data_IF_734010702260
#
_entry.id   IF_734010702260
#
_cell.length_a   1.000
_cell.length_b   1.000
_cell.length_c   1.000
_cell.angle_alpha   90.00
_cell.angle_beta   90.00
_cell.angle_gamma   90.00
#
_symmetry.space_group_name_H-M   'P 1'
#
loop_
_entity.id
_entity.type
_entity.pdbx_description
1 polymer ?
#
# COMPACT_ATOMS: atom_id res chain seq x y z
N UNK A 1 -15.91 -20.33 15.89
CA UNK A 1 -16.77 -19.86 16.38
C UNK A 1 -16.63 -20.48 18.18
N UNK A 2 -16.42 -20.14 18.58
CA UNK A 2 -16.72 -20.83 19.76
C UNK A 2 -18.16 -20.71 20.90
N UNK A 3 -19.56 -20.78 20.94
CA UNK A 3 -20.17 -20.48 21.22
C UNK A 3 -20.17 -20.45 22.88
N UNK A 4 -20.63 -19.23 23.92
CA UNK A 4 -20.58 -19.32 25.54
C UNK A 4 -20.45 -20.55 26.24
N UNK A 5 -20.29 -21.33 27.23
CA UNK A 5 -20.41 -22.14 27.95
C UNK A 5 -21.24 -21.89 29.63
N UNK A 6 -22.59 -22.13 29.57
CA UNK A 6 -22.59 -21.96 31.03
C UNK A 6 -22.60 -23.03 32.25
N UNK A 7 -22.55 -22.54 33.17
CA UNK A 7 -21.79 -24.01 34.47
C UNK A 7 -23.27 -24.43 34.85
N UNK A 8 -23.15 -25.88 34.57
CA UNK A 8 -24.27 -26.81 34.89
C UNK A 8 -23.79 -27.93 34.76
N UNK A 9 -23.78 -28.77 36.05
CA UNK A 9 -22.52 -30.19 36.44
C UNK A 9 -22.81 -31.62 35.69
N UNK A 10 -23.74 -31.62 34.66
CA UNK A 10 -23.36 -32.60 33.61
C UNK A 10 -23.53 -31.96 32.05
N UNK A 11 -22.48 -31.91 31.82
CA UNK A 11 -22.29 -31.33 30.06
C UNK A 11 -22.63 -32.49 29.13
N UNK A 12 -23.55 -32.58 28.27
CA UNK A 12 -23.77 -33.61 27.58
C UNK A 12 -23.02 -33.83 25.72
N UNK A 13 -21.91 -32.87 26.22
CA UNK A 13 -20.76 -32.50 24.95
C UNK A 13 -19.39 -33.29 25.44
N UNK A 14 -18.85 -34.26 24.55
CA UNK A 14 -18.12 -35.42 24.96
C UNK A 14 -16.49 -34.58 24.88
N UNK A 15 -16.54 -33.43 24.35
CA UNK A 15 -15.24 -32.95 23.83
C UNK A 15 -14.64 -31.79 25.32
N UNK A 16 -13.48 -31.22 24.97
CA UNK A 16 -12.95 -30.79 26.12
C UNK A 16 -13.79 -29.28 25.97
N UNK A 17 -13.60 -28.48 27.11
CA UNK A 17 -14.28 -27.36 27.67
C UNK A 17 -13.67 -25.91 27.59
N UNK A 18 -11.93 -26.52 27.76
CA UNK A 18 -11.21 -25.11 27.71
C UNK A 18 -10.77 -25.34 26.38
N UNK A 19 -10.39 -24.35 25.41
CA UNK A 19 -9.84 -24.67 24.87
C UNK A 19 -8.55 -24.35 24.27
N UNK A 20 -7.81 -23.94 25.65
CA UNK A 20 -6.56 -23.94 25.78
C UNK A 20 -5.79 -25.57 25.77
N UNK A 21 -6.56 -26.22 25.99
CA UNK A 21 -6.63 -27.80 25.75
C UNK A 21 -6.86 -28.56 24.32
N UNK A 22 -7.14 -27.98 23.46
CA UNK A 22 -6.64 -27.83 22.37
C UNK A 22 -5.39 -27.97 21.46
N UNK A 23 -3.94 -27.47 22.83
CA UNK A 23 -3.12 -27.14 22.15
C UNK A 23 -2.29 -28.19 22.58
N UNK A 24 -1.38 -28.78 21.85
CA UNK A 24 -0.26 -29.55 22.49
C UNK A 24 0.51 -29.31 23.44
N UNK A 25 0.97 -27.99 23.54
CA UNK A 25 1.11 -27.77 24.94
C UNK A 25 -0.09 -26.47 25.47
N UNK A 26 -0.99 -27.35 26.27
CA UNK A 26 -2.09 -26.78 27.33
C UNK A 26 -2.11 -26.16 27.92
N UNK A 27 -0.84 -26.54 29.30
CA UNK A 27 -0.50 -25.78 30.23
C UNK A 27 0.24 -24.83 29.84
N UNK A 28 1.33 -24.65 29.09
CA UNK A 28 1.67 -23.12 27.93
C UNK A 28 0.35 -22.46 27.84
N UNK A 29 -0.36 -22.53 26.77
CA UNK A 29 -1.37 -22.27 26.65
C UNK A 29 -2.47 -21.51 27.84
N UNK A 30 -2.45 -22.24 28.63
CA UNK A 30 -3.08 -21.93 29.96
C UNK A 30 -2.76 -20.56 30.18
N UNK A 31 -1.47 -20.92 30.47
CA UNK A 31 -0.27 -19.84 30.97
C UNK A 31 -0.45 -18.36 30.59
N UNK A 32 -0.64 -18.37 28.88
CA UNK A 32 -0.15 -17.47 28.05
C UNK A 32 -1.58 -16.60 28.03
N UNK A 33 -2.83 -17.52 27.95
CA UNK A 33 -4.09 -17.02 27.28
C UNK A 33 -4.97 -15.87 28.81
N UNK A 34 -4.66 -16.58 29.81
CA UNK A 34 -5.27 -16.80 31.05
C UNK A 34 -4.43 -15.46 31.67
N UNK A 35 -3.37 -15.42 31.55
CA UNK A 35 -2.47 -13.91 32.41
C UNK A 35 -2.42 -12.74 31.30
N UNK A 36 -1.90 -11.63 32.05
CA UNK A 36 -1.50 -10.57 31.16
C UNK A 36 -0.47 -10.56 30.05
N UNK A 37 -0.91 -10.64 29.23
CA UNK A 37 -0.04 -10.80 27.89
C UNK A 37 1.76 -10.16 28.26
N UNK A 38 2.87 -10.63 28.48
CA UNK A 38 3.92 -9.97 27.89
C UNK A 38 4.12 -8.93 27.08
N UNK A 39 4.05 -7.56 27.33
CA UNK A 39 4.27 -7.02 26.31
C UNK A 39 5.79 -6.47 25.96
N UNK A 40 6.84 -6.66 25.32
CA UNK A 40 8.20 -6.61 24.67
C UNK A 40 7.84 -5.54 24.26
N UNK A 41 8.97 -4.12 24.60
CA UNK A 41 9.52 -3.35 23.52
C UNK A 41 10.82 -3.70 22.98
N UNK A 42 10.42 -3.86 21.24
CA UNK A 42 11.51 -4.04 20.45
C UNK A 42 12.72 -3.21 20.18
N UNK A 43 11.82 -2.05 20.68
CA UNK A 43 12.70 -0.34 20.31
C UNK A 43 13.97 -0.52 20.97
N UNK A 44 13.94 -0.96 21.92
CA UNK A 44 14.61 -1.00 23.65
C UNK A 44 16.14 -1.88 23.71
N UNK A 45 15.68 -3.26 22.49
CA UNK A 45 16.70 -4.14 22.62
C UNK A 45 18.01 -4.21 21.86
N UNK A 46 18.93 -4.48 22.22
CA UNK A 46 20.34 -4.19 21.68
C UNK A 46 19.70 -5.38 20.10
N UNK A 47 20.71 -4.70 19.05
CA UNK A 47 20.18 -5.26 17.88
C UNK A 47 21.15 -6.69 17.74
N UNK A 48 22.53 -6.86 18.52
CA UNK A 48 22.83 -8.17 18.46
C UNK A 48 22.22 -9.29 19.76
N UNK A 49 21.04 -8.50 20.56
CA UNK A 49 20.63 -9.93 21.24
C UNK A 49 19.97 -9.87 20.13
N UNK A 50 18.48 -9.06 19.40
CA UNK A 50 18.02 -9.78 18.27
C UNK A 50 17.90 -10.29 17.06
N UNK A 51 18.96 -10.76 16.81
CA UNK A 51 19.73 -11.52 15.69
C UNK A 51 19.53 -13.10 16.37
N UNK A 52 19.98 -13.11 17.95
CA UNK A 52 19.63 -14.54 18.61
C UNK A 52 18.35 -15.22 18.51
N UNK A 53 17.48 -13.96 18.60
CA UNK A 53 16.07 -14.52 18.73
C UNK A 53 15.33 -15.35 17.97
N UNK A 54 16.28 -16.68 17.27
CA UNK A 54 15.59 -17.23 16.36
C UNK A 54 14.96 -17.23 15.10
N UNK A 55 13.63 -17.74 15.39
CA UNK A 55 12.89 -17.56 14.07
C UNK A 55 12.21 -15.95 14.05
N UNK A 56 12.43 -15.22 15.32
CA UNK A 56 11.53 -13.80 15.31
C UNK A 56 11.88 -13.08 15.29
N UNK A 57 13.59 -13.38 15.25
CA UNK A 57 15.01 -12.78 14.89
C UNK A 57 14.54 -11.39 13.75
N UNK A 58 14.45 -11.83 12.49
CA UNK A 58 14.09 -10.73 11.20
C UNK A 58 12.91 -10.24 11.24
N UNK A 59 11.76 -10.48 11.89
CA UNK A 59 10.41 -9.83 12.37
C UNK A 59 10.99 -8.78 13.32
N UNK A 60 11.39 -9.21 14.51
CA UNK A 60 11.74 -8.04 15.33
C UNK A 60 12.52 -6.64 14.76
N UNK A 61 13.81 -7.36 14.59
CA UNK A 61 14.60 -6.10 13.41
C UNK A 61 13.85 -5.60 12.43
N UNK A 62 13.11 -6.10 11.70
CA UNK A 62 12.66 -5.47 10.54
C UNK A 62 11.51 -4.14 11.24
N UNK A 63 10.54 -4.57 12.56
CA UNK A 63 10.08 -4.04 12.91
C UNK A 63 10.21 -2.96 13.90
N UNK A 64 11.72 -3.02 14.46
CA UNK A 64 12.36 -2.14 15.14
C UNK A 64 12.81 -0.95 14.13
N UNK A 65 13.06 -1.49 13.21
CA UNK A 65 13.90 -0.64 12.28
C UNK A 65 13.38 0.11 10.70
N UNK A 66 11.69 -0.11 11.18
CA UNK A 66 10.83 -0.09 10.04
C UNK A 66 11.07 1.27 9.32
N UNK A 67 11.75 2.77 9.36
CA UNK A 67 12.20 3.52 8.99
C UNK A 67 13.81 3.72 8.62
N UNK A 68 14.17 3.04 7.48
CA UNK A 68 15.42 2.21 7.08
C UNK A 68 15.76 3.32 6.22
N UNK A 69 16.00 4.57 6.77
CA UNK A 69 16.47 5.49 6.27
C UNK A 69 17.84 5.85 5.56
N UNK A 70 18.53 6.24 6.95
CA UNK A 70 19.98 6.39 7.15
C UNK A 70 21.23 5.19 7.82
N UNK A 71 20.47 4.11 8.08
CA UNK A 71 21.30 2.93 8.92
C UNK A 71 21.48 1.85 7.87
N UNK A 72 20.61 1.60 6.66
CA UNK A 72 20.27 0.70 5.87
C UNK A 72 20.88 -0.66 6.06
N UNK A 73 22.08 -0.12 5.26
CA UNK A 73 23.47 -1.02 5.28
C UNK A 73 23.83 -1.74 6.30
N UNK A 74 23.44 -1.63 7.98
CA UNK A 74 23.97 -2.06 9.08
C UNK A 74 22.47 -3.05 9.18
N UNK A 75 21.35 -2.89 9.41
CA UNK A 75 20.40 -3.38 10.05
C UNK A 75 20.48 -4.86 8.51
N UNK A 76 20.25 -4.12 7.01
CA UNK A 76 20.36 -5.55 6.27
C UNK A 76 21.29 -6.81 6.44
N UNK A 77 22.70 -5.89 6.49
CA UNK A 77 23.52 -6.87 7.34
C UNK A 77 23.08 -8.02 8.35
N UNK A 78 22.41 -7.31 9.42
CA UNK A 78 21.32 -8.16 10.84
C UNK A 78 20.21 -8.95 10.20
N UNK A 79 19.31 -8.49 9.44
CA UNK A 79 18.67 -9.24 8.49
C UNK A 79 19.13 -10.67 7.39
N UNK A 80 20.18 -10.29 6.98
CA UNK A 80 21.25 -11.63 6.43
C UNK A 80 21.54 -12.02 7.65
N UNK A 81 22.16 -11.72 8.51
CA UNK A 81 23.45 -12.88 9.29
C UNK A 81 22.02 -13.54 10.33
N UNK A 82 20.87 -12.94 10.47
CA UNK A 82 19.25 -13.68 11.24
C UNK A 82 18.75 -14.65 10.27
N UNK A 83 18.75 -14.20 8.89
CA UNK A 83 18.13 -15.69 7.54
C UNK A 83 19.25 -16.84 7.95
N UNK A 84 20.98 -16.20 7.74
CA UNK A 84 21.68 -17.33 7.80
C UNK A 84 21.91 -18.54 9.18
N UNK A 85 20.91 -18.30 10.16
CA UNK A 85 20.77 -19.07 11.08
C UNK A 85 20.01 -19.98 10.65
N UNK A 86 19.12 -19.93 9.43
CA UNK A 86 18.60 -21.20 9.19
C UNK A 86 17.40 -21.45 9.98
N UNK A 87 16.57 -20.46 10.54
CA UNK A 87 15.27 -21.10 11.64
C UNK A 87 14.20 -20.52 10.74
N UNK A 88 14.25 -20.08 9.52
CA UNK A 88 12.82 -19.67 8.90
C UNK A 88 13.11 -20.82 7.76
N UNK A 89 11.79 -21.06 7.65
CA UNK A 89 11.24 -21.68 6.10
C UNK A 89 11.26 -21.02 5.24
N UNK A 90 11.33 -21.07 3.79
CA UNK A 90 10.73 -20.07 2.70
C UNK A 90 9.49 -19.29 3.16
N UNK A 91 8.34 -20.82 3.56
CA UNK A 91 7.08 -19.28 4.09
C UNK A 91 7.39 -18.38 4.59
N UNK A 92 8.57 -19.10 5.79
CA UNK A 92 8.19 -17.34 6.90
C UNK A 92 9.27 -16.58 5.89
N UNK A 93 10.70 -16.43 5.22
CA UNK A 93 11.18 -15.57 4.11
C UNK A 93 10.32 -14.67 3.68
N UNK A 94 8.97 -15.58 2.84
CA UNK A 94 8.03 -14.93 1.97
C UNK A 94 7.55 -14.14 2.68
N UNK A 95 7.16 -14.18 3.64
CA UNK A 95 6.49 -13.64 4.88
C UNK A 95 7.01 -12.33 5.26
N UNK A 96 8.24 -12.59 5.96
CA UNK A 96 9.03 -11.70 5.85
C UNK A 96 9.80 -10.50 5.16
N UNK A 97 9.55 -11.11 3.70
CA UNK A 97 9.39 -9.79 2.37
C UNK A 97 8.52 -9.69 2.24
N UNK A 98 7.50 -10.13 2.47
CA UNK A 98 6.12 -9.28 2.14
C UNK A 98 5.77 -8.06 3.38
N UNK A 99 6.02 -8.28 4.52
CA UNK A 99 6.39 -7.23 4.94
C UNK A 99 6.62 -6.38 5.35
N UNK A 100 8.03 -6.56 4.97
CA UNK A 100 9.49 -5.51 4.68
C UNK A 100 8.61 -4.44 3.16
N UNK A 101 8.49 -5.51 2.31
CA UNK A 101 7.80 -4.84 1.02
C UNK A 101 6.67 -3.40 1.63
N UNK A 102 5.84 -3.93 2.15
CA UNK A 102 4.65 -3.05 2.57
C UNK A 102 4.45 -2.01 3.61
N UNK A 103 5.56 -2.33 4.60
CA UNK A 103 6.01 -1.59 5.69
C UNK A 103 7.40 -0.70 6.14
N UNK A 104 8.45 -1.41 4.83
CA UNK A 104 9.47 -0.32 5.13
C UNK A 104 9.46 0.89 4.25
N UNK A 105 9.49 1.96 4.68
CA UNK A 105 9.45 3.02 3.87
C UNK A 105 11.22 3.76 3.94
N UNK A 106 11.83 2.42 2.90
CA UNK A 106 13.50 2.89 2.90
C UNK A 106 13.65 3.20 0.59
N UNK A 107 13.87 4.25 0.08
CA UNK A 107 14.00 4.41 -1.00
C UNK A 107 15.28 3.38 -1.41
N UNK A 108 15.93 2.68 -0.75
CA UNK A 108 16.85 1.47 -1.33
C UNK A 108 16.72 0.02 -1.08
N UNK A 109 15.03 -0.43 -1.17
CA UNK A 109 14.64 -1.77 -0.87
C UNK A 109 15.50 -2.38 -1.80
N UNK A 110 15.88 -1.88 -3.18
CA UNK A 110 16.19 -2.94 -4.25
C UNK A 110 17.49 -3.49 -3.61
N UNK A 111 18.51 -2.12 -3.14
CA UNK A 111 19.88 -3.09 -2.62
C UNK A 111 19.44 -3.74 -1.21
N UNK A 112 18.99 -3.55 -0.39
CA UNK A 112 18.54 -4.57 0.45
C UNK A 112 18.13 -5.89 -0.09
N UNK A 113 16.97 -6.04 -1.24
CA UNK A 113 17.27 -7.31 -1.41
C UNK A 113 18.45 -7.65 -2.38
N UNK A 114 19.15 -7.32 -2.73
CA UNK A 114 20.30 -7.82 -3.93
C UNK A 114 21.40 -7.78 -2.45
N UNK A 115 21.08 -7.08 -1.59
CA UNK A 115 22.52 -7.83 -0.35
C UNK A 115 22.07 -8.97 0.67
N UNK A 116 20.42 -9.00 0.47
CA UNK A 116 19.70 -10.25 0.79
C UNK A 116 20.00 -11.64 0.08
N UNK A 117 20.23 -11.87 -1.07
CA UNK A 117 20.59 -12.81 -1.60
C UNK A 117 21.64 -12.57 -1.91
N UNK A 118 22.73 -11.84 -1.79
CA UNK A 118 24.32 -11.83 -1.89
C UNK A 118 24.60 -12.82 -0.83
N UNK A 119 23.96 -12.80 0.35
CA UNK A 119 24.12 -13.52 1.53
C UNK A 119 23.48 -14.19 2.33
N UNK A 120 22.63 -14.85 1.32
CA UNK A 120 21.67 -16.00 1.74
C UNK A 120 21.37 -17.00 0.81
N UNK A 121 22.37 -17.61 1.05
CA UNK A 121 22.28 -18.59 0.00
C UNK A 121 21.44 -19.92 -0.09
N UNK A 122 20.60 -20.36 1.40
CA UNK A 122 19.35 -21.48 0.92
C UNK A 122 18.31 -21.01 0.83
N UNK A 123 18.10 -19.45 1.02
CA UNK A 123 16.32 -18.93 0.57
C UNK A 123 16.82 -17.83 -0.54
N UNK A 124 18.24 -18.25 -1.29
CA UNK A 124 18.34 -17.22 -2.30
C UNK A 124 17.15 -16.98 -3.79
N UNK A 125 17.25 -18.63 -3.72
CA UNK A 125 16.00 -18.85 -5.21
C UNK A 125 14.23 -17.89 -4.76
N UNK A 126 14.15 -18.09 -3.41
CA UNK A 126 13.01 -17.87 -2.48
C UNK A 126 12.79 -16.22 -2.96
N UNK A 127 13.92 -15.41 -2.40
CA UNK A 127 14.17 -14.29 -2.36
C UNK A 127 14.02 -13.86 -3.48
N UNK A 128 14.80 -13.98 -4.68
CA UNK A 128 14.70 -13.62 -6.26
C UNK A 128 13.11 -13.69 -6.48
N UNK A 129 12.18 -15.29 -6.61
CA UNK A 129 10.86 -15.56 -6.65
C UNK A 129 9.92 -14.15 -6.20
N UNK A 130 10.29 -14.10 -5.09
CA UNK A 130 9.33 -13.03 -4.24
C UNK A 130 9.90 -11.85 -4.85
N UNK A 131 10.94 -11.31 -5.05
CA UNK A 131 10.84 -10.17 -5.57
C UNK A 131 10.27 -9.75 -6.65
N UNK A 132 10.51 -10.70 -7.53
CA UNK A 132 10.10 -10.43 -9.12
C UNK A 132 8.49 -10.64 -9.24
N UNK A 133 7.92 -11.17 -8.34
CA UNK A 133 6.56 -11.16 -7.91
C UNK A 133 5.96 -9.94 -7.60
N UNK A 134 6.81 -9.31 -6.51
CA UNK A 134 6.72 -8.24 -5.93
C UNK A 134 6.66 -6.85 -6.75
N UNK A 135 7.54 -6.95 -7.46
CA UNK A 135 8.26 -5.95 -8.44
C UNK A 135 7.13 -5.79 -9.70
N UNK A 136 6.44 -7.13 -9.96
CA UNK A 136 5.49 -7.26 -11.02
C UNK A 136 4.09 -6.65 -10.60
N UNK A 137 3.78 -6.95 -9.84
CA UNK A 137 2.40 -6.49 -8.87
C UNK A 137 2.73 -5.03 -8.59
N UNK A 138 3.59 -4.29 -8.74
CA UNK A 138 3.87 -3.21 -8.37
C UNK A 138 3.96 -2.42 -9.60
N UNK A 139 4.42 -3.08 -10.84
CA UNK A 139 4.21 -2.14 -12.01
C UNK A 139 2.81 -2.83 -12.61
N UNK A 140 2.28 -3.61 -12.35
CA UNK A 140 0.58 -3.21 -12.55
C UNK A 140 0.08 -2.64 -12.13
N UNK A 141 -0.05 -2.63 -10.45
CA UNK A 141 -0.62 -1.56 -9.49
C UNK A 141 -0.47 0.15 -10.30
N UNK A 142 1.11 0.29 -10.66
CA UNK A 142 1.52 1.74 -11.13
C UNK A 142 0.52 2.06 -12.34
N UNK A 143 1.14 0.94 -13.42
CA UNK A 143 0.30 1.07 -14.62
C UNK A 143 -1.05 1.40 -14.93
N UNK A 144 -1.88 0.78 -13.90
CA UNK A 144 -3.53 0.79 -13.34
C UNK A 144 -3.95 2.32 -12.76
N UNK A 145 -3.11 2.80 -12.06
CA UNK A 145 -3.31 4.28 -11.40
C UNK A 145 -3.30 5.19 -11.78
N UNK A 146 -1.99 4.93 -13.26
CA UNK A 146 -1.56 5.57 -14.44
C UNK A 146 -2.97 5.95 -15.57
N UNK A 147 -3.19 4.99 -15.67
CA UNK A 147 -4.48 4.71 -16.09
C UNK A 147 -5.71 5.24 -16.05
N UNK A 148 -5.85 4.96 -14.85
CA UNK A 148 -7.22 6.03 -13.80
C UNK A 148 -7.01 7.50 -14.20
N UNK A 149 -5.54 7.38 -13.41
CA UNK A 149 -5.45 9.10 -13.41
C UNK A 149 -5.25 9.86 -14.73
N UNK A 150 -4.89 9.07 -15.92
CA UNK A 150 -5.06 10.11 -16.95
C UNK A 150 -6.33 10.01 -17.61
N UNK A 151 -6.93 8.72 -17.47
CA UNK A 151 -8.35 9.01 -18.11
C UNK A 151 -9.46 10.09 -17.21
N UNK A 152 -9.34 10.54 -15.68
CA UNK A 152 -9.94 11.04 -14.96
C UNK A 152 -9.44 12.16 -15.22
N UNK A 153 -8.23 12.79 -15.21
CA UNK A 153 -7.67 14.01 -16.10
C UNK A 153 -7.83 14.42 -17.55
N UNK A 154 -8.34 13.68 -18.09
CA UNK A 154 -8.46 13.73 -19.71
C UNK A 154 -9.99 13.91 -19.89
N UNK A 155 -10.69 13.12 -19.34
CA UNK A 155 -11.89 13.61 -19.13
C UNK A 155 -12.42 14.81 -18.69
N UNK A 156 -11.76 15.05 -17.13
CA UNK A 156 -11.99 16.42 -16.69
C UNK A 156 -11.50 17.77 -17.89
N UNK A 157 -10.66 17.85 -18.39
CA UNK A 157 -10.21 18.60 -19.43
C UNK A 157 -10.96 18.68 -20.54
N UNK A 158 -11.45 17.55 -21.16
CA UNK A 158 -12.03 17.30 -21.68
C UNK A 158 -14.06 18.04 -21.88
N UNK A 159 -14.55 17.59 -21.02
CA UNK A 159 -15.75 18.40 -20.07
C UNK A 159 -15.01 19.90 -20.47
N UNK A 160 -14.21 20.73 -19.77
CA UNK A 160 -14.56 22.15 -19.56
C UNK A 160 -14.02 22.49 -20.74
N UNK A 161 -12.67 21.65 -22.09
CA UNK A 161 -13.01 21.99 -23.03
C UNK A 161 -14.40 22.41 -23.91
N UNK A 162 -14.99 21.32 -24.25
CA UNK A 162 -15.67 21.25 -24.84
C UNK A 162 -17.04 22.38 -24.30
N UNK A 163 -17.12 22.57 -22.93
CA UNK A 163 -18.31 23.38 -22.23
C UNK A 163 -17.59 24.90 -22.81
N UNK A 164 -15.90 25.21 -22.92
CA UNK A 164 -15.57 26.42 -22.93
C UNK A 164 -16.46 27.06 -24.31
N UNK A 165 -15.95 26.05 -25.28
CA UNK A 165 -16.21 26.06 -26.75
C UNK A 165 -17.41 25.85 -27.26
N UNK A 166 -18.61 25.55 -26.41
CA UNK A 166 -20.13 25.37 -26.88
C UNK A 166 -20.44 26.43 -26.30
N UNK A 167 -19.81 27.05 -25.31
CA UNK A 167 -20.52 28.36 -24.94
C UNK A 167 -20.11 29.23 -25.74
N UNK A 168 -18.76 29.80 -26.32
CA UNK A 168 -18.05 30.34 -27.47
C UNK A 168 -19.19 30.39 -28.23
N UNK A 169 -19.18 29.06 -28.99
CA UNK A 169 -20.43 28.92 -30.61
C UNK A 169 -21.98 29.45 -29.78
N UNK A 170 -22.30 29.49 -29.18
CA UNK A 170 -23.39 29.77 -28.60
C UNK A 170 -23.50 31.27 -28.58
N UNK A 171 -22.71 32.02 -28.33
CA UNK A 171 -22.71 33.39 -28.17
C UNK A 171 -21.77 33.75 -29.92
N UNK A 172 -21.52 33.08 -29.94
CA UNK A 172 -21.03 33.85 -31.97
C UNK A 172 -22.81 33.19 -32.63
N UNK A 173 -23.43 32.05 -32.58
CA UNK A 173 -24.54 32.37 -32.66
C UNK A 173 -25.70 32.86 -32.23
N UNK A 174 -26.11 33.32 -30.91
CA UNK A 174 -26.56 34.52 -30.84
C UNK A 174 -26.10 35.70 -31.35
N UNK A 175 -24.83 36.35 -31.67
CA UNK A 175 -24.60 37.60 -32.36
C UNK A 175 -25.37 37.40 -33.87
N UNK A 176 -24.99 36.69 -35.00
CA UNK A 176 -25.17 36.06 -35.75
C UNK A 176 -26.77 36.95 -36.12
N UNK A 177 -27.51 36.14 -34.94
CA UNK A 177 -28.59 36.52 -35.27
C UNK A 177 -29.20 37.94 -34.83
N UNK A 178 -28.60 38.68 -33.29
CA UNK A 178 -29.50 39.40 -33.23
C UNK A 178 -28.28 41.10 -34.51
N UNK A 179 -27.72 40.45 -35.47
CA UNK A 179 -26.86 41.08 -36.40
C UNK A 179 -27.83 41.02 -37.64
N UNK A 180 -28.52 39.91 -37.94
CA UNK A 180 -29.72 39.94 -39.25
C UNK A 180 -30.90 40.47 -38.60
N UNK A 181 -31.12 40.98 -37.41
CA UNK A 181 -31.93 41.66 -36.67
C UNK A 181 -31.96 42.96 -36.85
N UNK A 182 -31.22 43.94 -37.04
CA UNK A 182 -30.26 45.10 -36.86
C UNK A 182 -30.02 45.51 -36.05
N UNK A 183 -30.13 44.36 -34.87
CA UNK A 183 -28.90 44.82 -33.42
C UNK A 183 -27.83 46.07 -33.67
N UNK A 184 -27.52 46.76 -32.98
CA UNK A 184 -26.24 47.44 -33.03
C UNK A 184 -25.13 47.08 -32.57
N UNK A 185 -24.13 47.07 -33.14
CA UNK A 185 -22.81 46.48 -33.05
C UNK A 185 -22.32 45.98 -31.36
N UNK A 186 -22.22 47.48 -30.88
CA UNK A 186 -22.23 48.10 -29.63
C UNK A 186 -22.92 47.64 -28.63
N UNK A 187 -24.30 46.87 -28.89
CA UNK A 187 -25.23 46.44 -28.02
C UNK A 187 -24.83 44.49 -28.24
N UNK A 188 -24.61 44.41 -29.18
CA UNK A 188 -24.36 43.11 -29.18
C UNK A 188 -23.03 42.41 -28.45
N UNK A 189 -21.95 43.59 -28.21
CA UNK A 189 -20.32 43.36 -27.71
C UNK A 189 -20.70 43.03 -26.11
N UNK A 190 -21.64 44.09 -25.99
CA UNK A 190 -21.99 44.27 -24.42
C UNK A 190 -22.63 42.84 -23.65
N UNK A 191 -23.44 42.64 -24.52
CA UNK A 191 -24.38 41.60 -24.15
C UNK A 191 -24.08 40.38 -24.46
N UNK A 192 -23.51 39.93 -25.40
CA UNK A 192 -22.28 38.58 -25.58
C UNK A 192 -21.02 38.29 -24.75
N UNK A 193 -20.48 39.65 -24.57
CA UNK A 193 -18.91 40.10 -24.70
C UNK A 193 -18.20 39.54 -25.60
N UNK A 194 -18.43 39.31 -26.96
CA UNK A 194 -17.86 39.02 -28.06
C UNK A 194 -16.62 40.04 -28.23
N UNK A 195 -15.43 40.15 -28.72
CA UNK A 195 -14.63 41.87 -29.39
C UNK A 195 -15.46 41.76 -30.74
N UNK A 196 -15.15 43.25 -31.37
CA UNK A 196 -15.69 43.58 -32.60
C UNK A 196 -15.30 42.80 -33.71
N UNK A 197 -13.38 42.69 -33.49
CA UNK A 197 -12.79 41.76 -34.86
C UNK A 197 -13.81 40.27 -34.89
N UNK A 198 -14.53 39.60 -33.96
CA UNK A 198 -15.10 38.33 -33.61
C UNK A 198 -16.44 38.53 -34.53
N UNK A 199 -16.96 39.85 -34.23
CA UNK A 199 -18.41 40.12 -34.81
C UNK A 199 -18.63 40.86 -36.28
N UNK A 200 -16.96 41.28 -36.83
CA UNK A 200 -16.64 41.82 -38.05
C UNK A 200 -16.42 40.58 -38.95
N UNK A 201 -16.18 39.71 -38.70
CA UNK A 201 -15.97 37.66 -39.21
C UNK A 201 -17.27 37.50 -39.37
N UNK A 202 -18.27 37.75 -38.51
CA UNK A 202 -19.76 37.15 -38.78
C UNK A 202 -20.64 38.26 -39.83
N UNK A 203 -20.65 39.17 -40.49
CA UNK A 203 -21.06 39.60 -41.52
C UNK A 203 -20.79 39.37 -42.69
#
# INVERSE_FOLDING_TARGET
MCPFCSTTVSSPYPFQQTWTQCFSLSELAEELYFNPFPLVDVTVIDDNELVNHRKIAVMELAMKHKNLREEFKAVTALLAQALKHNYNSDNDVVTILNYLFNTMDSPHFEQVIQQLIEQTDRHQEVIVSIAQRLQEKGRKEGVQQGILQGVQQGVQQGVQQGREEGQHEARLEIARNLLKNGVSIELIMESTGLSREELLSLQ
#
